data_IF_103088543092
#
_entry.id   IF_103088543092
#
_cell.length_a   1.000
_cell.length_b   1.000
_cell.length_c   1.000
_cell.angle_alpha   90.00
_cell.angle_beta   90.00
_cell.angle_gamma   90.00
#
_symmetry.space_group_name_H-M   'P 1'
#
loop_
_entity.id
_entity.type
_entity.pdbx_description
1 polymer ?
#
# COMPACT_ATOMS: atom_id res chain seq x y z
N UNK A 1 -5.77 -9.21 -7.33
CA UNK A 1 -5.58 -7.84 -8.36
C UNK A 1 -5.34 -6.51 -7.86
N UNK A 2 -6.00 -6.09 -7.03
CA UNK A 2 -5.48 -4.69 -6.71
C UNK A 2 -4.55 -4.59 -6.08
N UNK A 3 -4.02 -5.30 -5.17
CA UNK A 3 -2.83 -5.69 -4.41
C UNK A 3 -1.36 -5.48 -5.45
N UNK A 4 -1.57 -6.50 -6.43
CA UNK A 4 -0.44 -6.54 -7.24
C UNK A 4 -0.35 -4.96 -7.95
N UNK A 5 -1.03 -3.60 -7.84
CA UNK A 5 -0.37 -2.46 -8.24
C UNK A 5 -0.24 -1.24 -6.98
N UNK A 6 -0.76 -2.00 -5.81
CA UNK A 6 -0.14 -1.23 -4.51
C UNK A 6 1.21 -1.12 -4.51
N UNK A 7 1.54 0.02 -4.29
CA UNK A 7 2.98 0.49 -4.18
C UNK A 7 3.31 1.76 -4.44
N UNK A 8 2.70 2.35 -5.59
CA UNK A 8 2.75 3.57 -6.01
C UNK A 8 2.42 4.95 -4.70
N UNK A 9 2.23 4.45 -3.96
CA UNK A 9 2.10 5.05 -2.59
C UNK A 9 3.39 5.43 -2.32
N UNK A 10 4.52 4.64 -2.12
CA UNK A 10 5.61 4.78 -1.69
C UNK A 10 6.59 6.13 -2.64
N UNK A 11 5.96 6.42 -3.75
CA UNK A 11 6.48 7.62 -4.45
C UNK A 11 6.15 8.99 -3.90
N UNK A 12 4.52 8.76 -3.36
CA UNK A 12 4.29 9.70 -2.05
C UNK A 12 4.61 10.35 -1.32
N UNK A 13 5.78 9.05 -0.33
CA UNK A 13 6.47 9.48 0.63
C UNK A 13 8.14 9.84 0.31
N UNK A 14 8.16 10.00 -0.80
CA UNK A 14 9.71 10.09 -1.53
C UNK A 14 9.29 11.66 -2.16
N UNK A 15 7.95 11.99 -2.42
CA UNK A 15 7.73 13.31 -3.06
C UNK A 15 8.42 14.35 -2.88
N UNK A 16 8.99 14.84 -1.20
CA UNK A 16 9.84 15.46 -0.54
C UNK A 16 11.16 15.50 -1.06
N UNK A 17 11.70 14.50 -1.59
CA UNK A 17 13.15 14.69 -2.14
C UNK A 17 13.01 14.75 -3.42
N UNK A 18 12.18 15.13 -4.51
CA UNK A 18 12.05 15.49 -5.82
C UNK A 18 12.37 16.81 -6.16
N UNK A 19 13.43 16.95 -7.28
CA UNK A 19 13.46 18.38 -7.37
C UNK A 19 12.62 19.33 -8.24
N UNK A 20 11.49 18.76 -8.91
CA UNK A 20 10.30 19.38 -9.09
C UNK A 20 8.83 18.68 -8.82
N UNK A 21 8.44 18.10 -7.71
CA UNK A 21 7.32 17.12 -7.23
C UNK A 21 6.17 17.73 -7.93
N UNK A 22 5.80 18.34 -8.75
CA UNK A 22 4.52 19.49 -9.53
C UNK A 22 4.42 18.30 -10.99
N UNK A 23 5.53 18.52 -11.56
CA UNK A 23 6.14 18.00 -12.64
C UNK A 23 6.50 16.08 -12.85
N UNK A 24 7.56 15.95 -11.47
CA UNK A 24 8.17 14.70 -11.50
C UNK A 24 7.16 13.32 -11.10
N UNK A 25 6.60 13.88 -10.13
CA UNK A 25 5.50 12.72 -9.44
C UNK A 25 4.42 12.25 -10.16
N UNK A 26 3.87 13.29 -10.85
CA UNK A 26 2.98 12.57 -12.41
C UNK A 26 3.43 11.81 -12.98
N UNK A 27 4.57 12.61 -13.98
CA UNK A 27 5.20 11.71 -14.94
C UNK A 27 5.78 10.07 -14.42
N UNK A 28 6.78 10.14 -13.48
CA UNK A 28 7.03 9.13 -13.12
C UNK A 28 5.80 8.07 -12.26
N UNK A 29 4.95 8.67 -12.14
CA UNK A 29 3.94 7.49 -11.80
C UNK A 29 3.12 6.86 -12.78
N UNK A 30 2.72 7.74 -14.05
CA UNK A 30 2.46 7.62 -15.47
C UNK A 30 3.55 7.00 -15.75
N UNK A 31 4.63 6.57 -16.04
CA UNK A 31 5.87 5.84 -16.76
C UNK A 31 5.41 4.23 -16.04
N UNK A 32 5.86 4.38 -14.29
CA UNK A 32 5.40 3.17 -13.50
C UNK A 32 4.12 2.44 -13.95
N UNK A 33 3.23 3.29 -13.89
CA UNK A 33 1.63 2.45 -14.62
C UNK A 33 2.07 1.77 -15.39
N UNK A 34 2.14 2.60 -16.54
CA UNK A 34 2.51 1.56 -17.87
C UNK A 34 3.12 0.91 -18.31
N UNK A 35 4.83 0.98 -17.72
CA UNK A 35 5.35 -0.14 -18.44
C UNK A 35 5.28 -1.62 -16.67
N UNK A 36 4.33 -1.01 -15.56
CA UNK A 36 3.88 -2.32 -15.09
C UNK A 36 2.85 -2.83 -15.16
N UNK A 37 2.04 -2.10 -15.96
CA UNK A 37 1.25 -2.76 -16.71
C UNK A 37 0.71 -3.57 -17.92
N UNK A 38 2.07 -3.01 -18.67
CA UNK A 38 2.75 -4.33 -19.53
C UNK A 38 3.47 -5.06 -19.37
N UNK A 39 4.24 -5.30 -18.25
CA UNK A 39 4.62 -6.01 -17.91
C UNK A 39 3.84 -7.26 -17.03
N UNK A 40 2.74 -7.25 -16.43
CA UNK A 40 2.00 -7.69 -16.01
C UNK A 40 1.15 -8.58 -16.84
N UNK A 41 0.40 -7.49 -17.85
CA UNK A 41 -0.25 -8.06 -19.26
C UNK A 41 0.64 -9.45 -19.94
N UNK A 42 2.02 -9.23 -20.21
CA UNK A 42 2.67 -9.72 -20.63
C UNK A 42 3.38 -11.46 -19.85
N UNK A 43 3.28 -11.23 -18.71
CA UNK A 43 3.55 -12.37 -17.92
C UNK A 43 2.06 -13.45 -17.69
N UNK A 44 0.85 -12.43 -17.61
CA UNK A 44 -0.24 -13.33 -17.44
C UNK A 44 -0.48 -13.78 -18.51
N UNK A 45 -0.55 -13.03 -19.85
CA UNK A 45 -0.24 -13.64 -21.32
C UNK A 45 0.26 -14.95 -21.31
N UNK A 46 1.77 -14.77 -21.49
CA UNK A 46 2.71 -15.99 -21.05
C UNK A 46 2.73 -16.57 -20.29
N UNK A 47 2.12 -17.05 -18.93
CA UNK A 47 1.46 -17.69 -18.40
C UNK A 47 0.30 -18.35 -18.83
N UNK A 48 -0.75 -18.05 -19.40
CA UNK A 48 -1.98 -18.83 -20.00
C UNK A 48 -2.04 -19.53 -21.37
N UNK A 49 -1.03 -19.00 -22.14
CA UNK A 49 -0.36 -19.25 -23.19
C UNK A 49 0.56 -20.67 -22.87
N UNK A 50 1.33 -20.53 -22.05
CA UNK A 50 2.40 -21.78 -21.76
C UNK A 50 1.86 -22.70 -20.93
N UNK A 51 1.25 -22.28 -19.91
CA UNK A 51 1.35 -23.18 -18.36
C UNK A 51 -0.27 -23.99 -18.67
N UNK A 52 -1.09 -22.76 -19.64
CA UNK A 52 -2.41 -23.22 -19.97
C UNK A 52 -3.29 -23.45 -18.54
N UNK A 53 -4.16 -24.22 -18.38
CA UNK A 53 -4.83 -24.77 -16.96
C UNK A 53 -4.31 -24.55 -15.85
N UNK A 54 -2.77 -25.18 -16.05
CA UNK A 54 -1.61 -25.85 -14.84
C UNK A 54 -1.16 -24.16 -14.27
N UNK A 55 -1.85 -22.99 -15.22
CA UNK A 55 -1.30 -21.81 -14.73
C UNK A 55 -2.59 -21.29 -13.48
N UNK A 56 -3.55 -21.20 -13.01
CA UNK A 56 -4.15 -21.10 -11.82
C UNK A 56 -3.77 -22.14 -10.58
N UNK A 57 -3.31 -23.33 -11.03
CA UNK A 57 -2.63 -23.97 -9.88
C UNK A 57 -1.05 -24.01 -9.35
N UNK A 58 -0.53 -23.39 -10.24
CA UNK A 58 0.76 -22.67 -9.89
C UNK A 58 1.01 -21.64 -8.45
N UNK A 59 1.67 -21.45 -7.72
CA UNK A 59 1.75 -20.65 -6.52
C UNK A 59 3.44 -19.53 -6.92
N UNK A 60 3.91 -20.40 -7.81
CA UNK A 60 5.14 -19.55 -8.59
C UNK A 60 5.33 -19.55 -10.08
N UNK A 61 4.08 -18.94 -11.00
CA UNK A 61 4.50 -19.38 -12.30
C UNK A 61 5.35 -18.70 -12.95
N UNK A 62 5.96 -17.65 -12.79
CA UNK A 62 7.10 -17.00 -13.46
C UNK A 62 8.12 -17.99 -13.52
N UNK A 63 8.29 -18.61 -11.78
CA UNK A 63 9.25 -19.91 -11.49
C UNK A 63 9.45 -20.65 -12.69
N UNK A 64 8.08 -21.23 -12.41
CA UNK A 64 7.71 -22.01 -13.76
C UNK A 64 7.98 -21.87 -15.18
N UNK A 65 7.68 -21.16 -15.51
CA UNK A 65 7.68 -20.53 -16.98
C UNK A 65 9.07 -20.35 -17.30
N UNK A 66 10.13 -20.03 -16.39
CA UNK A 66 11.78 -19.48 -16.68
C UNK A 66 11.97 -20.93 -16.50
N UNK A 67 11.63 -22.24 -15.97
CA UNK A 67 11.64 -23.14 -15.74
C UNK A 67 12.02 -24.03 -17.35
N UNK A 68 10.86 -23.79 -17.95
CA UNK A 68 10.57 -24.31 -19.23
C UNK A 68 11.42 -22.98 -20.27
N UNK A 69 11.55 -22.01 -19.96
CA UNK A 69 12.33 -21.56 -21.07
C UNK A 69 13.57 -21.67 -21.09
N UNK A 70 14.41 -22.05 -19.80
CA UNK A 70 16.12 -21.82 -19.65
C UNK A 70 16.58 -23.36 -18.91
N UNK A 71 15.55 -23.76 -18.79
CA UNK A 71 15.76 -24.81 -17.79
C UNK A 71 15.91 -25.03 -15.86
N UNK A 72 15.92 -25.94 -15.37
CA UNK A 72 15.30 -26.24 -13.97
C UNK A 72 16.18 -25.36 -13.25
N UNK A 73 17.74 -25.05 -13.39
CA UNK A 73 18.94 -24.14 -12.88
C UNK A 73 18.28 -22.63 -12.73
N UNK A 74 16.98 -22.27 -14.09
CA UNK A 74 16.43 -20.73 -13.63
C UNK A 74 15.29 -20.49 -12.79
N UNK A 75 14.97 -22.24 -12.19
CA UNK A 75 14.11 -21.51 -10.79
C UNK A 75 14.74 -21.09 -9.99
N UNK A 76 16.16 -21.68 -9.65
CA UNK A 76 16.64 -21.28 -8.64
C UNK A 76 17.30 -19.82 -8.51
N UNK A 77 17.73 -19.35 -9.34
CA UNK A 77 18.01 -17.99 -9.76
C UNK A 77 16.80 -16.99 -10.04
N UNK A 78 15.68 -17.52 -10.65
CA UNK A 78 14.44 -16.63 -10.27
C UNK A 78 13.92 -16.22 -8.98
N UNK A 79 14.23 -17.64 -7.87
CA UNK A 79 13.72 -17.61 -6.22
C UNK A 79 14.69 -16.70 -5.93
N UNK A 80 15.66 -16.73 -6.36
CA UNK A 80 17.06 -15.77 -5.35
C UNK A 80 16.31 -14.22 -5.82
N UNK A 81 16.07 -13.72 -7.00
CA UNK A 81 15.99 -12.42 -7.84
C UNK A 81 14.51 -12.26 -6.96
N UNK A 82 13.32 -13.17 -7.19
CA UNK A 82 12.57 -12.86 -6.43
C UNK A 82 12.52 -12.68 -4.99
N UNK A 83 13.66 -13.27 -4.07
CA UNK A 83 13.58 -12.91 -2.33
C UNK A 83 14.49 -11.44 -2.42
N UNK A 84 15.55 -10.92 -3.81
CA UNK A 84 15.69 -9.81 -3.09
C UNK A 84 15.40 -8.38 -3.54
N UNK A 85 14.28 -8.74 -4.83
CA UNK A 85 13.28 -7.75 -5.12
C UNK A 85 12.14 -7.59 -4.03
N UNK A 86 11.61 -9.00 -3.41
CA UNK A 86 10.84 -9.09 -1.52
C UNK A 86 11.57 -8.03 -0.74
N UNK A 87 12.52 -8.32 -0.57
CA UNK A 87 13.40 -7.58 0.39
C UNK A 87 13.91 -6.10 0.45
N UNK A 88 13.98 -5.74 -0.96
CA UNK A 88 14.01 -4.60 -1.19
C UNK A 88 12.88 -3.42 -1.15
N UNK A 89 11.38 -3.93 -2.15
CA UNK A 89 10.70 -3.55 -1.51
C UNK A 89 9.96 -3.59 0.33
N UNK A 90 10.17 -4.40 0.68
CA UNK A 90 10.25 -4.46 1.96
C UNK A 90 10.88 -3.37 2.64
N UNK A 91 12.26 -2.72 2.38
CA UNK A 91 13.03 -1.93 2.90
C UNK A 91 12.05 -0.47 2.68
N UNK A 92 12.00 -0.47 1.65
CA UNK A 92 10.77 0.70 0.89
C UNK A 92 9.18 1.20 2.06
N UNK A 93 9.01 0.01 1.96
CA UNK A 93 7.38 0.08 3.04
C UNK A 93 7.73 0.64 4.53
N UNK A 94 9.36 0.07 4.97
CA UNK A 94 9.22 0.27 6.35
C UNK A 94 9.75 1.72 6.54
N UNK A 95 10.61 2.63 5.03
CA UNK A 95 11.24 3.32 5.39
C UNK A 95 9.75 4.57 5.06
N UNK A 96 9.20 4.19 4.38
CA UNK A 96 7.69 5.14 4.04
C UNK A 96 7.13 5.08 5.57
N UNK A 97 6.18 4.10 5.86
CA UNK A 97 5.37 3.85 6.90
C UNK A 97 6.13 4.91 7.77
N UNK A 98 7.58 4.48 8.57
CA UNK A 98 8.08 5.54 9.76
C UNK A 98 8.56 7.14 9.54
N UNK A 99 8.26 7.23 8.30
CA UNK A 99 8.73 8.30 7.81
C UNK A 99 7.27 9.40 8.13
N UNK A 100 6.18 8.38 7.72
CA UNK A 100 4.81 8.52 7.86
C UNK A 100 4.20 8.95 9.47
N UNK A 101 4.88 7.56 10.29
CA UNK A 101 4.39 7.45 11.82
C UNK A 101 5.03 8.60 12.88
N UNK A 102 6.08 8.94 12.55
CA UNK A 102 6.71 10.08 12.52
C UNK A 102 6.15 11.72 12.09
N UNK A 103 5.43 11.54 11.26
CA UNK A 103 5.12 12.81 10.80
C UNK A 103 3.37 13.04 11.38
N UNK A 104 2.86 11.86 11.64
CA UNK A 104 1.46 11.83 12.84
C UNK A 104 1.59 11.84 13.59
N UNK A 105 2.92 11.62 14.39
CA UNK A 105 3.34 11.95 15.77
C UNK A 105 3.81 13.43 16.09
N UNK A 106 4.15 14.13 14.95
CA UNK A 106 4.40 15.30 14.64
C UNK A 106 2.62 16.26 14.94
N UNK A 107 2.00 15.55 14.19
CA UNK A 107 0.79 16.29 14.11
C UNK A 107 -0.52 16.37 14.88
N UNK A 108 0.23 15.44 16.17
CA UNK A 108 -0.31 15.33 17.09
C UNK A 108 -1.57 13.92 17.23
N UNK A 109 -1.83 13.34 15.67
CA UNK A 109 -2.38 12.18 15.62
C UNK A 109 -1.90 10.95 16.28
N UNK A 110 -0.53 10.44 16.83
CA UNK A 110 0.31 9.52 17.41
C UNK A 110 1.33 10.36 19.05
N UNK A 111 1.13 9.48 19.97
CA UNK A 111 1.74 10.16 20.67
C UNK A 111 3.49 10.51 20.85
N UNK A 112 3.41 11.82 21.19
CA UNK A 112 4.61 12.60 21.09
C UNK A 112 6.08 11.49 20.93
N UNK A 113 6.28 10.93 21.68
CA UNK A 113 7.49 10.12 21.90
C UNK A 113 7.92 9.93 20.68
N UNK A 114 6.80 9.37 19.26
CA UNK A 114 7.14 8.59 18.10
C UNK A 114 8.03 10.06 16.79
N UNK A 115 7.59 10.88 17.25
CA UNK A 115 8.07 12.38 16.05
C UNK A 115 9.64 12.69 16.52
N UNK A 116 10.07 11.90 17.59
CA UNK A 116 11.46 12.03 17.86
C UNK A 116 12.38 11.48 16.88
N UNK A 117 12.68 12.09 16.31
CA UNK A 117 14.02 11.74 15.26
C UNK A 117 13.43 11.34 13.37
N UNK A 118 11.77 12.31 13.49
CA UNK A 118 11.38 12.67 12.51
C UNK A 118 11.65 13.59 11.74
N UNK A 119 12.68 14.58 11.96
CA UNK A 119 13.00 15.61 11.19
C UNK A 119 13.60 15.67 9.86
N UNK A 120 13.87 16.02 9.26
CA UNK A 120 14.82 16.01 6.82
C UNK A 120 16.28 15.60 8.02
N UNK A 121 15.69 14.41 7.15
CA UNK A 121 17.34 13.48 7.31
C UNK A 121 17.75 12.92 8.61
N UNK A 122 16.76 12.74 9.08
CA UNK A 122 16.80 12.17 10.17
C UNK A 122 16.09 10.47 10.08
N UNK A 123 16.63 9.34 10.28
CA UNK A 123 15.72 8.70 10.84
C UNK A 123 14.78 8.46 12.02
N UNK A 124 13.53 7.60 12.00
CA UNK A 124 12.86 8.10 12.83
C UNK A 124 12.66 6.65 13.70
N UNK A 125 14.03 6.00 14.28
CA UNK A 125 14.17 4.97 14.43
C UNK A 125 13.02 4.49 15.69
N UNK A 126 11.97 4.67 16.34
CA UNK A 126 11.13 4.36 17.51
C UNK A 126 10.04 4.56 16.63
N UNK A 127 9.66 5.07 15.18
CA UNK A 127 8.70 4.55 14.80
C UNK A 127 9.22 3.15 13.83
N UNK A 128 10.28 3.19 13.52
CA UNK A 128 10.93 1.90 12.43
C UNK A 128 10.62 0.60 13.45
N UNK A 129 10.84 0.97 15.10
CA UNK A 129 10.86 0.06 16.27
C UNK A 129 8.96 -0.16 16.30
N UNK A 130 8.59 0.37 16.10
CA UNK A 130 6.86 0.41 16.41
C UNK A 130 6.76 -0.55 14.88
N UNK A 131 7.35 -0.38 14.07
CA UNK A 131 6.48 -1.01 12.81
C UNK A 131 6.89 -2.46 12.91
N UNK A 132 8.41 -2.61 13.46
CA UNK A 132 9.07 -3.53 13.27
C UNK A 132 8.39 -4.61 14.48
N UNK A 133 7.99 -4.27 15.48
CA UNK A 133 7.45 -4.67 16.48
C UNK A 133 5.95 -5.41 16.01
N UNK A 134 5.06 -4.26 15.15
CA UNK A 134 3.69 -4.64 14.87
C UNK A 134 3.86 -5.65 13.36
N UNK A 135 4.81 -5.76 12.45
CA UNK A 135 4.92 -6.92 11.66
C UNK A 135 5.40 -7.83 12.08
N UNK A 136 6.48 -7.76 13.21
CA UNK A 136 6.61 -9.11 13.93
C UNK A 136 5.58 -9.97 14.85
N UNK A 137 4.89 -9.17 15.39
CA UNK A 137 2.65 -9.54 15.74
C UNK A 137 2.47 -9.93 15.06
N UNK A 138 2.80 -9.29 13.36
CA UNK A 138 1.58 -10.03 12.63
C UNK A 138 1.69 -11.59 12.52
N UNK A 139 3.27 -11.24 11.90
CA UNK A 139 3.71 -12.98 11.42
C UNK A 139 3.57 -13.71 12.55
N UNK A 140 3.95 -13.60 13.69
CA UNK A 140 3.40 -14.97 14.87
C UNK A 140 1.88 -14.96 15.42
N UNK A 141 0.90 -14.46 15.66
CA UNK A 141 -0.16 -14.28 14.97
C UNK A 141 -0.77 -15.45 14.18
N UNK A 142 0.09 -15.09 12.67
CA UNK A 142 -0.33 -15.94 11.06
C UNK A 142 0.24 -16.90 11.92
N UNK A 143 1.50 -17.64 12.47
CA UNK A 143 1.99 -19.05 12.62
C UNK A 143 1.02 -19.87 13.60
N UNK A 144 0.98 -18.76 14.71
CA UNK A 144 -0.29 -19.49 15.38
C UNK A 144 -1.20 -19.76 15.10
N UNK A 145 -1.91 -19.00 14.32
CA UNK A 145 -3.07 -19.37 13.88
C UNK A 145 -3.41 -20.41 12.23
N UNK A 146 -2.00 -20.60 11.79
CA UNK A 146 -2.14 -21.09 10.85
C UNK A 146 -2.84 -20.61 9.71
N UNK A 147 -2.76 -19.41 9.78
CA UNK A 147 -3.35 -18.14 8.79
C UNK A 147 -2.46 -18.72 7.62
N UNK A 148 -2.98 -18.72 6.62
CA UNK A 148 -2.20 -19.27 4.83
C UNK A 148 -1.70 -17.27 4.92
N UNK A 149 -1.70 -17.40 3.53
CA UNK A 149 -0.96 -15.85 3.27
C UNK A 149 -2.29 -15.60 2.37
N UNK A 150 -3.43 -15.79 1.88
CA UNK A 150 -4.29 -15.33 1.39
C UNK A 150 -5.30 -14.43 2.60
N UNK A 151 -5.69 -14.82 3.54
CA UNK A 151 -6.13 -14.00 5.04
C UNK A 151 -5.04 -12.65 5.08
N UNK A 152 -4.11 -12.66 5.35
CA UNK A 152 -3.28 -11.34 5.04
C UNK A 152 -2.94 -10.69 3.99
N UNK A 153 -2.86 -11.15 2.59
CA UNK A 153 -3.31 -10.84 1.42
C UNK A 153 -4.30 -9.64 1.61
N UNK A 154 -5.67 -9.90 2.05
CA UNK A 154 -7.40 -9.63 2.42
C UNK A 154 -6.69 -8.57 3.24
N UNK A 155 -6.25 -8.60 4.11
CA UNK A 155 -6.57 -7.73 5.21
C UNK A 155 -5.84 -6.55 4.75
N UNK A 156 -4.65 -6.79 4.14
CA UNK A 156 -3.53 -5.79 3.52
C UNK A 156 -4.23 -4.90 2.65
N UNK A 157 -4.76 -5.56 1.89
CA UNK A 157 -5.84 -5.34 0.30
C UNK A 157 -7.25 -4.11 0.68
N UNK A 158 -7.69 -4.99 1.90
CA UNK A 158 -8.78 -4.10 2.65
C UNK A 158 -8.70 -2.65 3.25
N UNK A 159 -7.09 -2.84 3.99
CA UNK A 159 -6.49 -1.44 4.73
C UNK A 159 -6.40 -0.47 3.28
N UNK A 160 -5.62 -0.77 1.94
CA UNK A 160 -5.51 0.23 0.87
C UNK A 160 -6.65 0.71 0.54
N UNK A 161 -7.61 -0.17 0.06
CA UNK A 161 -8.65 0.18 -0.44
C UNK A 161 -9.19 1.37 0.67
N UNK A 162 -9.49 0.72 2.26
CA UNK A 162 -9.66 2.51 2.71
C UNK A 162 -9.12 3.69 2.84
N UNK A 163 -8.01 3.36 2.72
CA UNK A 163 -6.71 4.73 2.63
C UNK A 163 -7.03 5.57 1.20
N UNK A 164 -7.58 4.55 -0.29
CA UNK A 164 -8.45 4.96 -0.98
C UNK A 164 -9.44 5.83 -0.93
N UNK A 165 -10.41 5.14 -0.76
CA UNK A 165 -12.25 5.88 -0.56
C UNK A 165 -11.64 6.86 0.64
N UNK A 166 -11.18 7.33 1.74
CA UNK A 166 -11.01 8.58 2.91
C UNK A 166 -10.17 9.13 1.63
N UNK A 167 -9.39 8.96 0.74
CA UNK A 167 -8.34 9.86 -0.08
C UNK A 167 -9.23 10.75 -0.75
N UNK A 168 -9.53 9.97 -1.62
CA UNK A 168 -10.77 9.66 -2.47
C UNK A 168 -11.52 10.86 -1.84
N UNK A 169 -12.47 10.27 -0.98
CA UNK A 169 -13.52 11.58 -0.96
C UNK A 169 -13.14 12.87 -0.11
N UNK A 170 -11.89 12.97 0.47
CA UNK A 170 -11.13 13.78 1.08
C UNK A 170 -11.18 15.10 -0.34
N UNK A 171 -10.50 14.08 -1.26
CA UNK A 171 -10.66 14.71 -2.63
C UNK A 171 -11.33 15.77 -3.35
N UNK A 172 -12.70 14.91 -3.20
CA UNK A 172 -13.64 15.33 -3.58
C UNK A 172 -14.27 16.72 -2.78
N UNK A 173 -13.86 17.19 -1.36
CA UNK A 173 -14.52 18.09 -0.36
C UNK A 173 -13.42 18.93 -0.48
N UNK A 174 -12.10 18.97 -0.65
CA UNK A 174 -11.28 19.94 -0.90
C UNK A 174 -11.29 20.65 -2.30
N UNK A 175 -10.89 19.60 -3.40
CA UNK A 175 -10.89 20.07 -4.65
C UNK A 175 -12.11 21.06 -5.11
N UNK A 176 -12.01 22.35 -5.88
CA UNK A 176 -12.82 23.62 -6.43
C UNK A 176 -13.78 22.62 -7.12
N UNK A 177 -15.40 22.63 -6.92
CA UNK A 177 -16.46 22.20 -7.13
C UNK A 177 -15.95 22.56 -9.14
N UNK A 178 -16.23 21.18 -9.85
CA UNK A 178 -16.44 21.21 -11.25
C UNK A 178 -14.86 21.28 -12.04
N UNK A 179 -13.82 21.24 -11.16
CA UNK A 179 -12.91 21.49 -11.76
C UNK A 179 -12.35 20.06 -12.44
N UNK A 180 -11.68 20.02 -13.47
CA UNK A 180 -10.61 18.87 -14.05
C UNK A 180 -10.44 17.77 -13.16
N UNK A 181 -9.69 18.39 -11.76
CA UNK A 181 -9.51 17.48 -10.54
C UNK A 181 -10.75 16.66 -9.85
N UNK A 182 -11.48 17.52 -9.59
CA UNK A 182 -12.66 17.23 -9.01
C UNK A 182 -13.70 16.13 -10.01
N UNK A 183 -13.51 15.92 -11.38
CA UNK A 183 -14.12 14.59 -11.96
C UNK A 183 -13.22 13.25 -11.77
N UNK A 184 -11.84 13.47 -11.95
CA UNK A 184 -11.34 12.61 -11.93
C UNK A 184 -11.03 12.28 -10.46
N UNK A 185 -11.41 12.95 -9.25
CA UNK A 185 -11.35 12.06 -7.86
C UNK A 185 -12.61 11.58 -7.84
N UNK A 186 -13.96 12.15 -8.64
CA UNK A 186 -15.08 11.20 -9.18
C UNK A 186 -15.31 10.38 -9.21
N UNK A 187 -14.77 10.09 -10.67
CA UNK A 187 -14.31 8.86 -11.22
C UNK A 187 -13.73 7.79 -10.55
N UNK A 188 -12.55 8.41 -9.87
CA UNK A 188 -11.46 7.49 -8.95
C UNK A 188 -13.13 6.76 -7.63
N UNK A 189 -13.29 7.69 -6.99
CA UNK A 189 -14.24 7.46 -5.95
C UNK A 189 -15.11 6.40 -6.68
N UNK A 190 -15.56 6.67 -7.61
CA UNK A 190 -16.70 5.76 -8.05
C UNK A 190 -16.29 4.09 -8.42
N UNK A 191 -15.18 4.07 -8.56
CA UNK A 191 -14.16 2.78 -9.42
C UNK A 191 -14.19 1.93 -8.05
N UNK A 192 -13.03 3.04 -7.03
CA UNK A 192 -12.78 2.40 -5.94
C UNK A 192 -14.19 1.76 -5.06
N UNK A 193 -15.20 2.75 -4.96
CA UNK A 193 -16.68 1.93 -3.91
C UNK A 193 -17.12 0.58 -4.35
N UNK A 194 -16.81 0.82 -6.17
CA UNK A 194 -17.66 -0.06 -7.02
C UNK A 194 -16.19 -1.41 -6.42
N UNK A 195 -14.81 -0.87 -6.44
CA UNK A 195 -13.92 -2.68 -5.93
C UNK A 195 -14.35 -3.13 -4.78
N UNK A 196 -14.68 -2.13 -3.91
CA UNK A 196 -15.08 -2.32 -2.63
C UNK A 196 -15.85 -3.16 -2.50
N UNK A 197 -16.88 -2.99 -3.34
CA UNK A 197 -18.73 -3.77 -3.39
C UNK A 197 -18.08 -5.28 -3.54
N UNK A 198 -17.50 -5.21 -4.88
CA UNK A 198 -16.80 -6.47 -5.49
C UNK A 198 -15.94 -6.93 -4.60
N UNK A 199 -15.17 -6.10 -3.62
CA UNK A 199 -14.90 -7.29 -2.39
C UNK A 199 -15.47 -8.00 -1.58
N UNK A 200 -16.87 -7.73 -1.26
CA UNK A 200 -17.64 -8.75 -0.44
C UNK A 200 -17.48 -8.17 0.67
N UNK A 201 -17.70 -9.80 2.14
CA UNK A 201 -17.78 -9.53 2.81
C UNK A 201 -16.10 -9.25 4.10
N UNK A 202 -15.11 -9.45 3.21
CA UNK A 202 -14.01 -8.64 3.60
C UNK A 202 -13.80 -7.11 3.26
N UNK A 203 -14.90 -6.36 3.19
CA UNK A 203 -14.84 -5.56 3.21
C UNK A 203 -15.30 -4.72 4.62
N UNK A 204 -15.80 -5.86 5.33
CA UNK A 204 -16.38 -5.22 6.93
C UNK A 204 -15.47 -5.22 7.70
N UNK A 205 -13.78 -5.79 7.66
CA UNK A 205 -12.84 -5.56 8.13
C UNK A 205 -12.40 -4.36 8.40
N UNK A 206 -12.54 -3.76 6.81
CA UNK A 206 -11.98 -2.72 6.55
C UNK A 206 -12.59 -1.46 7.47
N UNK A 207 -14.18 -1.55 6.96
CA UNK A 207 -14.97 -1.11 7.70
C UNK A 207 -14.79 -0.78 9.45
N UNK A 208 -14.67 -1.93 10.02
CA UNK A 208 -14.38 -2.25 11.39
C UNK A 208 -12.94 -1.00 11.71
N UNK A 209 -11.47 -1.08 10.96
CA UNK A 209 -10.50 -0.45 11.45
C UNK A 209 -10.64 1.06 11.08
N UNK A 210 -11.27 1.14 10.11
CA UNK A 210 -12.19 3.18 9.75
C UNK A 210 -13.09 3.21 11.07
N UNK A 211 -13.64 2.37 11.62
CA UNK A 211 -14.12 3.14 12.74
C UNK A 211 -13.81 3.15 13.89
N UNK A 212 -13.11 2.13 13.80
CA UNK A 212 -11.85 2.32 15.39
C UNK A 212 -11.06 3.63 15.34
N UNK A 213 -10.44 3.73 14.07
CA UNK A 213 -9.66 4.68 13.60
C UNK A 213 -10.67 6.53 13.74
N UNK A 214 -11.82 6.24 13.54
CA UNK A 214 -12.47 7.35 13.85
C UNK A 214 -12.98 7.46 15.63
N UNK A 215 -13.63 6.42 15.76
CA UNK A 215 -14.19 6.68 17.62
C UNK A 215 -12.29 6.75 18.51
N UNK A 216 -10.72 6.39 18.29
CA UNK A 216 -9.99 6.75 18.47
C UNK A 216 -9.30 8.59 18.56
N UNK A 217 -9.76 8.70 16.88
CA UNK A 217 -9.64 10.09 16.62
C UNK A 217 -10.74 11.18 17.73
N UNK A 218 -11.65 10.57 17.62
CA UNK A 218 -13.00 11.72 19.14
C UNK A 218 -12.85 11.02 20.43
N UNK A 219 -12.15 10.33 20.44
CA UNK A 219 -11.60 9.99 21.83
C UNK A 219 -10.16 10.84 21.84
N UNK A 220 -9.26 11.14 21.27
CA UNK A 220 -8.09 11.55 21.51
C UNK A 220 -8.34 13.30 20.43
N UNK A 221 -9.51 14.13 20.78
CA UNK A 221 -9.38 15.14 21.08
C UNK A 221 -10.19 15.83 22.11
N UNK A 222 -9.21 15.92 23.26
CA UNK A 222 -9.23 16.85 24.17
C UNK A 222 -9.57 18.20 23.71
N UNK A 223 -10.86 18.48 24.51
CA UNK A 223 -11.57 19.93 23.71
C UNK A 223 -10.60 21.07 23.80
N UNK A 224 -10.61 21.54 22.56
CA UNK A 224 -10.20 22.79 21.85
C UNK A 224 -11.33 23.87 22.67
N UNK A 225 -10.31 24.49 23.76
CA UNK A 225 -11.37 25.97 24.14
C UNK A 225 -11.65 26.46 22.88
N UNK A 226 -12.97 26.98 23.13
CA UNK A 226 -13.39 28.41 22.14
C UNK A 226 -13.07 29.43 22.82
N UNK A 227 -11.79 29.43 21.92
CA UNK A 227 -11.35 31.10 21.55
C UNK A 227 -12.53 31.63 20.86
N UNK A 228 -13.14 32.50 21.71
CA UNK A 228 -14.04 33.62 21.56
C UNK A 228 -13.20 34.86 22.65
N UNK A 229 -13.54 36.23 22.17
CA UNK A 229 -14.36 37.12 21.86
C UNK A 229 -14.38 37.47 20.69
#
# INVERSE_FOLDING_TARGET
>A
LVWGFAGWEAVASLAGDYRDPRRDVPRATAIAVAVVGVLYLGLSTTSVLVLGPAAGRSEAPLSDLMAIALGEQARVVTAVVAVLLTVGAMNAYFAGGSRLGAALARDGALPRWLAVGGGSGQVPRRSIALIRGLSTLSVAVSVALDLGLAPLMLLATGCFTLVYVLGTGAALRLLPRRSVGWWTALVAFASVVALLLANGAHALWALGLAALSLAYQHAARPGVPSAAP
#
